data_IF_339484590462
#
_entry.id   IF_339484590462
#
_cell.length_a   1.000
_cell.length_b   1.000
_cell.length_c   1.000
_cell.angle_alpha   90.00
_cell.angle_beta   90.00
_cell.angle_gamma   90.00
#
_symmetry.space_group_name_H-M   'P 1'
#
loop_
_entity.id
_entity.type
_entity.pdbx_description
1 polymer ?
#
# COMPACT_ATOMS: atom_id res chain seq x y z
N UNK A 1 24.14 -47.55 30.34
CA UNK A 1 23.73 -45.75 30.51
C UNK A 1 23.91 -45.12 29.33
N UNK A 2 22.20 -44.66 28.46
CA UNK A 2 22.53 -43.80 27.32
C UNK A 2 21.95 -42.09 27.80
N UNK A 3 22.84 -41.81 27.16
CA UNK A 3 22.39 -40.42 27.12
C UNK A 3 21.21 -39.95 26.79
N UNK A 4 20.67 -38.77 27.07
CA UNK A 4 19.49 -38.07 26.37
C UNK A 4 19.73 -37.48 25.17
N UNK A 5 18.93 -37.42 24.48
CA UNK A 5 18.53 -38.03 22.84
C UNK A 5 19.02 -36.48 22.77
N UNK A 6 19.41 -35.76 21.71
CA UNK A 6 19.36 -34.30 20.96
C UNK A 6 18.23 -34.39 20.47
N UNK A 7 17.95 -32.96 20.92
CA UNK A 7 16.22 -32.75 20.53
C UNK A 7 16.27 -32.90 18.80
N UNK A 8 15.39 -33.31 18.13
CA UNK A 8 14.60 -33.76 16.82
C UNK A 8 13.91 -33.07 16.19
N UNK A 9 14.16 -32.48 14.75
CA UNK A 9 13.60 -32.15 13.83
C UNK A 9 13.14 -30.24 14.04
N UNK A 10 13.92 -29.39 13.19
CA UNK A 10 13.18 -28.43 12.18
C UNK A 10 12.11 -27.92 12.55
N UNK A 11 11.72 -27.70 13.89
CA UNK A 11 10.38 -27.13 14.73
C UNK A 11 10.86 -25.28 15.31
N UNK A 12 10.97 -24.58 15.10
CA UNK A 12 10.92 -23.46 15.37
C UNK A 12 10.12 -23.49 16.93
N UNK A 13 10.67 -23.36 18.22
CA UNK A 13 9.71 -23.39 19.30
C UNK A 13 10.15 -21.64 19.07
N UNK A 14 9.00 -21.06 19.03
CA UNK A 14 8.92 -19.51 19.11
C UNK A 14 8.15 -19.40 21.12
N UNK A 15 8.86 -18.43 21.93
CA UNK A 15 8.56 -17.54 22.80
C UNK A 15 7.55 -16.53 22.76
N UNK A 16 6.83 -16.14 23.76
CA UNK A 16 5.58 -14.81 23.66
C UNK A 16 6.02 -13.67 23.27
N UNK A 17 7.82 -13.81 23.25
CA UNK A 17 8.65 -12.39 22.66
C UNK A 17 8.54 -12.29 21.19
N UNK A 18 9.02 -13.53 20.86
CA UNK A 18 8.61 -14.10 19.17
C UNK A 18 7.14 -13.83 18.87
N UNK A 19 6.23 -14.57 19.48
CA UNK A 19 4.73 -14.01 19.37
C UNK A 19 4.34 -12.59 18.74
N UNK A 20 4.95 -11.75 20.08
CA UNK A 20 4.81 -10.15 19.76
C UNK A 20 5.43 -9.61 18.95
N UNK A 21 6.59 -10.15 18.33
CA UNK A 21 7.21 -9.14 17.51
C UNK A 21 6.67 -9.88 16.57
N UNK A 22 6.14 -11.01 15.77
CA UNK A 22 5.75 -11.47 14.64
C UNK A 22 3.95 -10.67 14.04
N UNK A 23 3.02 -10.55 15.49
CA UNK A 23 2.07 -10.00 15.56
C UNK A 23 2.45 -8.31 15.20
N UNK A 24 3.44 -7.76 15.81
CA UNK A 24 3.83 -6.45 15.04
C UNK A 24 4.55 -6.28 13.64
N UNK A 25 5.01 -7.45 13.30
CA UNK A 25 5.09 -7.36 11.89
C UNK A 25 4.11 -7.74 10.85
N UNK A 26 3.26 -8.38 11.46
CA UNK A 26 2.04 -8.41 10.68
C UNK A 26 0.93 -7.62 10.20
N UNK A 27 1.13 -7.01 11.73
CA UNK A 27 0.09 -5.32 11.72
C UNK A 27 0.77 -4.17 11.31
N UNK A 28 2.10 -4.06 10.61
CA UNK A 28 2.91 -3.69 9.74
C UNK A 28 2.21 -3.53 8.37
N UNK A 29 2.43 -4.62 8.20
CA UNK A 29 2.37 -5.06 6.83
C UNK A 29 1.14 -5.65 6.58
N UNK A 30 -0.30 -5.33 7.23
CA UNK A 30 -1.29 -5.34 7.16
C UNK A 30 -1.83 -3.77 6.83
N UNK A 31 -1.11 -2.64 7.40
CA UNK A 31 -1.12 -1.44 7.14
C UNK A 31 -0.26 -0.44 6.08
N UNK A 32 0.25 -1.95 5.49
CA UNK A 32 0.70 -1.56 3.78
C UNK A 32 2.82 -1.08 4.02
N UNK A 33 3.06 -0.94 5.44
CA UNK A 33 4.48 -0.65 5.14
C UNK A 33 5.59 -1.33 4.65
N UNK A 34 6.19 -0.50 3.94
CA UNK A 34 7.53 -1.22 3.37
C UNK A 34 8.06 -2.23 4.33
N UNK A 35 9.24 -3.40 3.66
CA UNK A 35 9.74 -4.33 4.63
C UNK A 35 11.13 -3.37 5.01
N UNK A 36 10.95 -2.24 4.80
CA UNK A 36 12.21 -1.70 5.06
C UNK A 36 11.76 -1.13 6.05
N UNK A 37 10.62 0.09 6.08
CA UNK A 37 9.98 0.98 7.36
C UNK A 37 10.00 -0.59 8.14
N UNK A 38 9.25 -1.56 8.31
CA UNK A 38 8.94 -2.91 9.21
C UNK A 38 9.99 -3.11 9.93
N UNK A 39 11.68 -2.96 9.37
CA UNK A 39 12.71 -3.33 9.81
C UNK A 39 12.82 -2.12 10.83
N UNK A 40 13.15 -0.96 10.37
CA UNK A 40 13.13 0.03 11.29
C UNK A 40 12.59 0.10 12.35
N UNK A 41 11.33 0.43 12.11
CA UNK A 41 9.69 0.10 13.29
C UNK A 41 10.19 -1.12 14.53
N UNK A 42 10.77 -1.92 14.01
CA UNK A 42 11.13 -3.29 14.59
C UNK A 42 12.48 -3.10 15.53
N UNK A 43 13.40 -2.33 14.59
CA UNK A 43 14.92 -2.16 15.50
C UNK A 43 14.17 -1.18 16.86
N UNK A 44 13.56 0.02 16.50
CA UNK A 44 13.16 0.86 17.29
C UNK A 44 12.31 0.23 18.42
N UNK A 45 11.37 -0.64 18.23
CA UNK A 45 10.90 -1.57 19.36
C UNK A 45 11.78 -2.26 20.15
N UNK A 46 12.76 -3.12 19.73
CA UNK A 46 13.42 -3.54 20.58
C UNK A 46 14.89 -2.79 21.32
N UNK A 47 15.15 -1.41 21.24
CA UNK A 47 15.69 -0.68 22.12
C UNK A 47 14.81 -0.18 22.98
N UNK A 48 15.67 -0.28 23.85
CA UNK A 48 14.77 0.33 24.84
C UNK A 48 15.34 1.98 25.61
N UNK A 49 16.20 2.69 24.81
CA UNK A 49 16.96 3.64 24.71
C UNK A 49 16.62 5.10 23.83
N UNK A 50 15.41 4.60 22.70
CA UNK A 50 14.98 5.07 21.91
C UNK A 50 13.71 5.69 22.11
N UNK A 51 13.15 7.09 21.53
CA UNK A 51 12.43 7.77 21.91
C UNK A 51 11.09 7.15 20.85
N UNK A 52 9.93 7.60 21.18
CA UNK A 52 8.71 7.52 20.55
C UNK A 52 8.92 8.57 18.97
N UNK A 53 9.27 9.46 19.07
CA UNK A 53 9.18 10.22 18.11
C UNK A 53 10.21 9.85 16.95
N UNK A 54 10.77 9.16 16.88
CA UNK A 54 11.34 7.99 15.34
C UNK A 54 9.60 7.67 14.67
N UNK A 55 9.47 6.49 15.14
CA UNK A 55 8.43 5.81 15.22
C UNK A 55 7.11 6.41 14.46
N UNK A 56 6.97 7.40 15.06
CA UNK A 56 5.52 8.51 14.65
C UNK A 56 6.42 9.38 13.29
N UNK A 57 7.56 9.53 13.36
CA UNK A 57 7.68 10.38 11.93
C UNK A 57 7.71 9.19 10.71
N UNK A 58 8.47 7.99 11.17
CA UNK A 58 8.29 6.88 9.67
C UNK A 58 6.46 6.66 9.67
N UNK A 59 5.48 6.84 10.83
CA UNK A 59 4.30 6.51 10.56
C UNK A 59 3.89 7.62 9.45
N UNK A 60 4.13 8.90 10.24
CA UNK A 60 3.35 9.60 9.61
C UNK A 60 3.64 10.52 8.31
N UNK A 61 4.91 9.62 7.67
CA UNK A 61 5.58 9.38 5.93
C UNK A 61 4.57 8.71 5.22
N UNK A 62 4.34 7.49 5.47
CA UNK A 62 3.82 6.71 5.28
C UNK A 62 2.64 6.71 5.22
N UNK A 63 1.78 7.58 6.23
CA UNK A 63 0.49 7.90 6.28
C UNK A 63 0.29 9.19 4.46
N UNK A 64 1.13 10.34 4.49
CA UNK A 64 1.19 11.46 3.96
C UNK A 64 1.26 10.69 2.54
N UNK A 65 2.36 9.80 2.41
CA UNK A 65 2.47 8.67 0.60
C UNK A 65 0.98 8.06 0.54
N UNK A 66 -0.01 7.12 1.47
CA UNK A 66 -0.99 6.96 1.36
C UNK A 66 -1.67 7.90 1.00
N UNK A 67 -1.99 8.96 1.32
CA UNK A 67 -3.16 9.53 1.08
C UNK A 67 -2.67 10.59 -0.41
N UNK A 68 -1.30 10.51 -0.44
CA UNK A 68 -1.19 11.35 -2.07
C UNK A 68 -1.33 10.23 -3.17
N UNK A 69 -1.34 9.17 -2.54
CA UNK A 69 -1.96 8.03 -3.94
C UNK A 69 -3.11 7.86 -3.98
N UNK A 70 -3.58 7.78 -2.87
CA UNK A 70 -5.31 8.04 -2.35
C UNK A 70 -5.86 9.31 -3.43
N UNK A 71 -5.28 10.38 -3.29
CA UNK A 71 -5.71 11.39 -4.39
C UNK A 71 -5.49 11.52 -5.88
N UNK A 72 -4.49 10.68 -6.25
CA UNK A 72 -4.26 10.23 -7.49
C UNK A 72 -5.15 9.46 -8.12
N UNK A 73 -5.25 8.45 -7.12
CA UNK A 73 -6.39 7.58 -7.55
C UNK A 73 -7.70 7.89 -7.67
N UNK A 74 -8.34 8.62 -6.64
CA UNK A 74 -9.40 9.57 -6.97
C UNK A 74 -9.77 10.47 -7.88
N UNK A 75 -8.42 10.83 -8.43
CA UNK A 75 -8.56 11.84 -9.59
C UNK A 75 -8.53 11.34 -11.07
N UNK A 76 -7.85 9.49 -10.58
CA UNK A 76 -8.25 8.77 -11.76
C UNK A 76 -9.53 8.32 -11.96
N UNK A 77 -10.27 8.06 -10.76
CA UNK A 77 -11.54 7.19 -10.45
C UNK A 77 -12.58 8.09 -11.35
N UNK A 78 -12.31 9.81 -10.99
CA UNK A 78 -13.68 10.72 -11.40
C UNK A 78 -13.26 11.02 -13.04
N UNK A 79 -12.20 10.56 -13.41
CA UNK A 79 -11.98 10.87 -15.18
C UNK A 79 -12.61 9.67 -15.94
N UNK A 80 -12.53 8.42 -15.00
CA UNK A 80 -13.27 7.07 -15.39
C UNK A 80 -14.32 7.59 -15.73
N UNK A 81 -15.20 7.80 -14.31
CA UNK A 81 -16.73 7.89 -14.11
C UNK A 81 -17.11 9.28 -15.03
N UNK A 82 -16.29 9.85 -15.44
CA UNK A 82 -17.04 10.98 -16.46
C UNK A 82 -16.81 10.40 -17.88
N UNK A 83 -15.87 9.46 -18.37
CA UNK A 83 -15.87 8.89 -19.89
C UNK A 83 -16.92 7.74 -19.75
N UNK A 84 -17.50 7.17 -18.51
CA UNK A 84 -18.61 6.18 -18.25
C UNK A 84 -19.82 7.15 -18.73
N UNK A 85 -20.10 8.15 -17.86
CA UNK A 85 -20.95 9.20 -17.88
C UNK A 85 -21.20 9.71 -19.64
N UNK A 86 -20.36 10.20 -20.26
CA UNK A 86 -20.48 10.69 -21.48
C UNK A 86 -21.03 9.53 -22.59
N UNK A 87 -19.80 8.39 -22.70
CA UNK A 87 -20.78 7.38 -23.40
C UNK A 87 -22.22 6.84 -22.92
N UNK A 88 -22.49 7.25 -21.70
CA UNK A 88 -24.24 6.03 -21.59
C UNK A 88 -25.05 7.55 -22.33
N UNK A 89 -25.05 8.79 -21.89
CA UNK A 89 -25.82 9.85 -22.45
C UNK A 89 -25.26 9.88 -24.34
N UNK A 90 -24.37 10.04 -24.94
CA UNK A 90 -23.88 10.34 -26.51
C UNK A 90 -23.86 9.07 -27.09
N UNK A 91 -23.69 7.71 -26.46
CA UNK A 91 -23.19 6.76 -27.29
C UNK A 91 -24.55 5.31 -26.93
N UNK A 92 -25.94 5.94 -28.07
CA UNK A 92 -27.16 5.05 -27.73
C UNK A 92 -26.96 3.60 -28.36
N UNK A 93 -25.89 3.09 -28.12
CA UNK A 93 -25.27 1.42 -28.58
C UNK A 93 -24.52 1.82 -29.76
N UNK A 94 -24.41 2.69 -30.54
CA UNK A 94 -23.55 2.85 -31.45
C UNK A 94 -22.14 1.84 -31.63
N UNK A 95 -21.63 1.81 -32.56
CA UNK A 95 -20.27 1.31 -32.90
C UNK A 95 -19.41 1.38 -32.35
N UNK A 96 -18.25 1.20 -31.67
CA UNK A 96 -17.13 1.23 -31.31
C UNK A 96 -16.33 2.64 -31.78
N UNK A 97 -16.06 2.45 -32.93
CA UNK A 97 -15.83 3.69 -33.78
C UNK A 97 -16.34 5.07 -33.90
N UNK A 98 -17.70 5.32 -33.25
CA UNK A 98 -18.09 6.43 -33.01
C UNK A 98 -17.92 7.15 -31.51
N UNK A 99 -17.67 6.00 -30.79
CA UNK A 99 -17.37 6.35 -29.22
C UNK A 99 -17.16 7.34 -28.60
N UNK A 100 -17.96 8.46 -28.08
CA UNK A 100 -17.01 9.15 -27.42
C UNK A 100 -15.60 9.13 -26.13
N UNK A 101 -15.42 7.93 -26.10
CA UNK A 101 -14.33 7.50 -25.06
C UNK A 101 -13.25 7.28 -26.45
N UNK A 102 -13.40 6.59 -27.06
CA UNK A 102 -12.22 6.55 -27.66
C UNK A 102 -12.01 7.79 -28.30
N UNK A 103 -12.45 8.32 -29.16
CA UNK A 103 -12.61 9.79 -29.53
C UNK A 103 -11.71 10.92 -28.70
N UNK A 104 -12.16 10.86 -27.09
CA UNK A 104 -11.55 11.59 -26.22
C UNK A 104 -10.09 11.20 -25.86
N UNK A 105 -9.72 9.61 -26.06
CA UNK A 105 -8.59 9.06 -25.46
C UNK A 105 -7.25 9.53 -26.81
N UNK A 106 -8.24 9.48 -27.81
CA UNK A 106 -7.36 9.53 -28.93
C UNK A 106 -6.58 10.86 -29.11
N UNK A 107 -7.45 11.94 -28.35
CA UNK A 107 -7.11 12.95 -28.16
C UNK A 107 -5.82 13.35 -27.45
N UNK A 108 -4.67 13.69 -27.29
CA UNK A 108 -3.67 13.57 -26.28
C UNK A 108 -4.49 15.02 -24.91
N UNK A 109 -5.32 14.67 -24.55
CA UNK A 109 -5.80 15.35 -23.10
C UNK A 109 -5.03 16.53 -23.11
N UNK A 110 -4.96 17.89 -23.12
CA UNK A 110 -4.98 19.06 -22.99
C UNK A 110 -4.58 19.20 -21.79
N UNK A 111 -3.43 18.28 -20.71
CA UNK A 111 -3.20 18.78 -19.63
C UNK A 111 -2.03 19.45 -19.54
N UNK A 112 -2.38 20.83 -19.25
CA UNK A 112 -1.39 21.47 -17.88
C UNK A 112 -0.28 21.39 -17.88
N UNK A 113 0.03 22.16 -19.59
CA UNK A 113 1.46 23.09 -18.92
C UNK A 113 0.91 24.51 -19.21
N UNK A 114 0.96 25.18 -18.13
CA UNK A 114 0.54 27.10 -18.17
C UNK A 114 0.89 27.47 -16.77
N UNK A 115 2.42 27.90 -16.70
CA UNK A 115 3.04 28.72 -15.78
C UNK A 115 3.02 28.78 -14.47
#
# INVERSE_FOLDING_TARGET
MLPPAAPLAGQRNYDDTDFSRLTFIKQCRDLGFSIDQVRVLLDLLISADRDCAETRDIAQAHLDEMRQKLAELRALEGRLENFVTRCNVACAGEPGQDCVIFKDLATPAKGSSCC
#
